data_IF_501620229304
#
_entry.id   IF_501620229304
#
_cell.length_a   1.000
_cell.length_b   1.000
_cell.length_c   1.000
_cell.angle_alpha   90.00
_cell.angle_beta   90.00
_cell.angle_gamma   90.00
#
_symmetry.space_group_name_H-M   'P 1'
#
loop_
_entity.id
_entity.type
_entity.pdbx_description
1 polymer ?
#
# COMPACT_ATOMS: atom_id res chain seq x y z
N UNK A 1 -1.40 -21.18 -7.76
CA UNK A 1 -2.24 -21.53 -6.33
C UNK A 1 -2.05 -20.40 -5.84
N UNK A 2 -2.89 -20.03 -4.95
CA UNK A 2 -3.03 -18.22 -4.31
C UNK A 2 -2.91 -19.28 -2.97
N UNK A 3 -1.85 -18.37 -2.00
CA UNK A 3 -1.44 -18.82 -1.17
C UNK A 3 -2.11 -18.82 -0.04
N UNK A 4 -3.41 -17.92 0.20
CA UNK A 4 -4.42 -18.05 1.23
C UNK A 4 -5.27 -19.42 1.12
N UNK A 5 -5.63 -20.21 -0.13
CA UNK A 5 -6.36 -20.85 -0.65
C UNK A 5 -5.27 -22.48 -0.23
N UNK A 6 -3.73 -21.76 -0.06
CA UNK A 6 -3.04 -23.24 0.65
C UNK A 6 -3.36 -23.27 1.89
N UNK A 7 -3.24 -22.55 2.44
CA UNK A 7 -3.84 -22.13 4.12
C UNK A 7 -5.07 -22.60 4.84
N UNK A 8 -6.50 -22.46 3.59
CA UNK A 8 -7.55 -22.73 4.19
C UNK A 8 -8.20 -23.82 3.81
N UNK A 9 -8.64 -25.01 5.32
CA UNK A 9 -9.16 -25.97 5.48
C UNK A 9 -9.76 -26.43 4.42
N UNK A 10 -10.94 -25.48 4.33
CA UNK A 10 -12.13 -25.49 2.96
C UNK A 10 -11.72 -24.45 1.98
N UNK A 11 -11.32 -24.62 1.07
CA UNK A 11 -11.12 -23.99 -0.13
C UNK A 11 -12.18 -23.28 -0.58
N UNK A 12 -13.58 -23.45 -0.36
CA UNK A 12 -14.52 -23.30 -1.03
C UNK A 12 -15.14 -21.82 0.13
N UNK A 13 -14.66 -21.94 0.81
CA UNK A 13 -14.53 -19.88 1.79
C UNK A 13 -14.06 -19.28 1.53
N UNK A 14 -12.99 -19.38 0.43
CA UNK A 14 -12.02 -18.14 0.42
C UNK A 14 -13.03 -16.88 -0.44
N UNK A 15 -13.75 -17.29 -0.70
CA UNK A 15 -14.70 -15.96 -1.34
C UNK A 15 -15.67 -15.75 -0.56
N UNK A 16 -16.39 -15.93 0.40
CA UNK A 16 -17.27 -15.06 1.61
C UNK A 16 -15.88 -14.83 2.43
N UNK A 17 -15.09 -15.32 3.00
CA UNK A 17 -13.95 -15.03 3.52
C UNK A 17 -13.46 -13.31 2.85
N UNK A 18 -12.96 -13.44 1.95
CA UNK A 18 -12.62 -12.37 1.00
C UNK A 18 -13.52 -11.23 1.54
N UNK A 19 -14.88 -11.31 1.06
CA UNK A 19 -15.98 -10.69 0.89
C UNK A 19 -16.24 -9.76 2.46
N UNK A 20 -16.06 -10.81 3.42
CA UNK A 20 -16.18 -10.22 4.89
C UNK A 20 -15.20 -9.50 5.41
N UNK A 21 -13.82 -9.52 5.20
CA UNK A 21 -12.98 -9.07 5.65
C UNK A 21 -12.81 -8.22 4.57
N UNK A 22 -12.74 -7.88 3.49
CA UNK A 22 -13.30 -6.57 2.59
C UNK A 22 -14.18 -5.71 3.20
N UNK A 23 -14.69 -5.96 3.65
CA UNK A 23 -16.89 -5.50 3.96
C UNK A 23 -16.11 -4.54 6.08
N UNK A 24 -15.61 -5.68 6.27
CA UNK A 24 -14.85 -5.04 7.65
C UNK A 24 -13.74 -4.05 7.68
N UNK A 25 -12.87 -4.34 6.77
CA UNK A 25 -12.01 -3.23 6.51
C UNK A 25 -12.93 -1.74 5.94
N UNK A 26 -13.34 -1.92 5.23
CA UNK A 26 -14.39 -0.92 4.37
C UNK A 26 -15.09 -0.42 5.60
N UNK A 27 -15.70 -0.82 6.44
CA UNK A 27 -16.58 -0.23 7.37
C UNK A 27 -15.94 0.57 8.29
N UNK A 28 -14.15 -0.01 8.91
CA UNK A 28 -13.63 0.96 9.72
C UNK A 28 -12.97 2.34 8.71
N UNK A 29 -12.49 1.79 7.77
CA UNK A 29 -12.03 2.92 6.84
C UNK A 29 -13.17 4.02 6.92
N UNK A 30 -14.26 3.34 6.48
CA UNK A 30 -15.04 4.89 6.59
C UNK A 30 -15.90 5.26 7.63
N UNK A 31 -15.83 4.63 8.90
CA UNK A 31 -16.21 4.82 10.46
C UNK A 31 -15.00 6.05 10.39
N UNK A 32 -13.98 5.44 10.53
CA UNK A 32 -12.73 6.44 11.12
C UNK A 32 -12.66 7.78 10.00
N UNK A 33 -12.81 7.59 8.86
CA UNK A 33 -12.91 9.11 7.82
C UNK A 33 -13.98 9.94 8.30
N UNK A 34 -14.70 9.46 8.20
CA UNK A 34 -16.30 10.40 8.66
C UNK A 34 -16.20 11.03 9.93
N UNK A 35 -15.69 10.36 11.42
CA UNK A 35 -15.62 10.54 12.22
C UNK A 35 -14.93 11.64 12.33
N UNK A 36 -13.28 11.60 11.88
CA UNK A 36 -12.27 12.58 12.12
C UNK A 36 -12.74 13.32 11.14
N UNK A 37 -13.44 13.49 9.98
CA UNK A 37 -13.69 14.90 9.21
C UNK A 37 -14.86 15.71 10.15
N UNK A 38 -16.12 14.85 10.76
CA UNK A 38 -16.81 15.29 11.96
C UNK A 38 -15.84 16.14 12.94
N UNK A 39 -14.92 15.60 13.57
CA UNK A 39 -13.99 16.36 14.73
C UNK A 39 -13.44 17.52 14.16
N UNK A 40 -12.29 17.42 12.43
CA UNK A 40 -11.53 18.80 12.15
C UNK A 40 -12.15 19.54 10.81
N UNK A 41 -13.12 18.97 10.39
CA UNK A 41 -13.38 19.28 9.16
C UNK A 41 -12.45 19.59 8.08
N UNK A 42 -12.95 20.62 7.92
CA UNK A 42 -11.51 21.19 6.53
C UNK A 42 -9.77 21.36 7.40
N UNK A 43 -10.08 21.51 8.20
CA UNK A 43 -8.69 21.64 8.98
C UNK A 43 -7.96 19.86 9.46
N UNK A 44 -8.69 18.94 9.06
CA UNK A 44 -8.16 17.11 8.39
C UNK A 44 -6.82 17.46 7.86
N UNK A 45 -5.98 16.92 8.64
CA UNK A 45 -4.28 16.85 8.62
C UNK A 45 -4.00 15.51 7.91
N UNK A 46 -3.34 15.40 6.95
CA UNK A 46 -2.56 13.89 5.72
C UNK A 46 -2.35 12.99 6.96
N UNK A 47 -1.98 13.23 8.34
CA UNK A 47 -1.19 12.51 9.33
C UNK A 47 -2.89 13.22 10.56
N UNK A 48 -3.83 12.05 10.67
CA UNK A 48 -4.90 12.35 11.12
C UNK A 48 -4.67 12.71 12.85
N UNK A 49 -3.44 12.49 13.21
CA UNK A 49 -3.10 11.60 14.55
C UNK A 49 -2.56 13.25 14.99
N UNK A 50 -1.22 13.73 13.95
CA UNK A 50 -1.23 15.44 14.16
C UNK A 50 -2.13 16.48 14.41
N UNK A 51 -3.71 16.27 14.05
CA UNK A 51 -4.60 16.75 14.62
C UNK A 51 -4.97 16.75 15.92
N UNK A 52 -4.37 15.97 16.97
CA UNK A 52 -5.19 15.62 18.22
C UNK A 52 -3.67 16.04 19.17
N UNK A 53 -2.30 16.95 18.28
CA UNK A 53 -1.21 17.22 19.23
C UNK A 53 -1.77 18.61 19.63
N UNK A 54 -3.10 19.30 19.25
CA UNK A 54 -3.47 20.53 20.02
C UNK A 54 -4.56 20.25 21.28
N UNK A 55 -5.00 20.98 21.92
CA UNK A 55 -5.65 21.00 22.98
C UNK A 55 -7.01 21.20 22.31
N UNK A 56 -7.68 19.90 22.57
CA UNK A 56 -8.77 19.21 22.14
C UNK A 56 -9.99 19.99 23.27
N UNK A 57 -9.30 20.30 24.71
CA UNK A 57 -10.01 20.69 25.89
C UNK A 57 -10.84 19.63 26.23
N UNK A 58 -10.64 18.53 25.98
CA UNK A 58 -10.83 16.81 26.53
C UNK A 58 -10.49 16.40 27.63
N UNK A 59 -10.55 16.23 28.62
CA UNK A 59 -9.74 15.44 29.65
C UNK A 59 -8.60 14.26 29.34
N UNK A 60 -7.65 14.41 29.45
CA UNK A 60 -6.79 12.81 29.09
C UNK A 60 -6.48 13.02 27.35
N UNK A 61 -7.08 13.71 27.02
CA UNK A 61 -6.82 13.68 25.38
C UNK A 61 -5.59 13.73 24.77
N UNK A 62 -4.63 14.48 25.27
CA UNK A 62 -2.81 14.31 25.42
C UNK A 62 -2.42 12.58 25.54
N UNK A 63 -2.70 12.35 26.93
CA UNK A 63 -2.50 10.77 27.17
C UNK A 63 -3.10 9.60 26.51
N UNK A 64 -4.42 10.11 26.06
CA UNK A 64 -4.71 8.91 24.81
C UNK A 64 -3.83 8.86 23.90
N UNK A 65 -3.74 9.96 22.72
CA UNK A 65 -2.94 10.59 21.77
C UNK A 65 -1.58 9.82 21.94
N UNK A 66 -0.69 9.68 23.07
CA UNK A 66 0.23 9.54 23.34
C UNK A 66 0.79 7.78 23.17
N UNK A 67 -0.38 7.36 24.07
CA UNK A 67 -0.75 6.05 24.01
C UNK A 67 -1.12 5.10 22.80
N UNK A 68 -1.69 6.18 21.78
CA UNK A 68 -2.58 5.62 20.47
C UNK A 68 -1.01 5.30 19.81
N UNK A 69 0.18 6.79 19.31
CA UNK A 69 0.99 6.99 18.76
C UNK A 69 2.28 5.76 19.53
N UNK A 70 2.37 5.49 20.54
CA UNK A 70 3.01 4.43 21.08
C UNK A 70 2.87 3.19 20.59
N UNK A 71 1.57 2.87 20.35
CA UNK A 71 1.04 1.75 20.08
C UNK A 71 1.13 1.45 18.74
N UNK A 72 1.39 2.60 17.63
CA UNK A 72 1.37 2.99 16.18
C UNK A 72 2.79 2.43 16.09
N UNK A 73 3.72 3.38 17.11
CA UNK A 73 5.71 2.88 16.89
C UNK A 73 5.65 1.44 16.89
N UNK A 74 4.89 0.81 17.99
CA UNK A 74 6.01 -0.29 18.23
C UNK A 74 4.55 -1.16 17.41
N UNK A 75 4.22 -0.85 16.92
CA UNK A 75 2.85 -1.85 15.36
C UNK A 75 4.31 -1.99 14.54
N UNK A 76 4.48 -0.81 13.72
CA UNK A 76 5.19 -0.72 12.99
C UNK A 76 6.64 -0.96 12.48
N UNK A 77 7.31 -1.26 13.91
CA UNK A 77 8.56 -1.77 14.44
C UNK A 77 8.57 -3.41 14.21
N UNK A 78 7.20 -3.70 15.10
CA UNK A 78 7.11 -5.20 14.31
C UNK A 78 7.16 -5.54 13.33
N UNK A 79 6.05 -4.89 12.58
CA UNK A 79 5.41 -5.34 11.10
C UNK A 79 6.56 -5.15 10.12
N UNK A 80 7.65 -4.34 10.62
CA UNK A 80 8.84 -4.13 9.59
C UNK A 80 9.65 -5.23 9.25
N UNK A 81 10.45 -6.32 10.07
CA UNK A 81 10.57 -7.28 9.34
C UNK A 81 10.46 -7.65 8.62
N UNK A 82 9.00 -8.34 8.55
CA UNK A 82 8.33 -9.07 8.18
C UNK A 82 7.69 -8.27 6.71
N UNK A 83 7.60 -7.20 6.54
CA UNK A 83 7.61 -6.53 5.21
C UNK A 83 9.11 -6.58 4.18
N UNK A 84 10.22 -6.33 4.99
CA UNK A 84 11.63 -6.03 4.75
C UNK A 84 12.24 -7.46 4.09
N UNK A 85 11.61 -8.35 4.92
CA UNK A 85 11.93 -9.79 4.55
C UNK A 85 11.13 -10.53 3.38
N UNK A 86 9.80 -9.85 2.85
CA UNK A 86 9.28 -10.31 1.77
C UNK A 86 10.17 -9.62 0.66
N UNK A 87 10.61 -7.90 0.86
CA UNK A 87 10.78 -7.09 0.03
C UNK A 87 12.22 -7.63 -0.44
N UNK A 88 13.07 -8.01 0.09
CA UNK A 88 14.48 -8.68 0.25
C UNK A 88 14.16 -9.90 -0.92
N UNK A 89 13.27 -11.02 -0.70
CA UNK A 89 12.95 -12.18 -0.97
C UNK A 89 12.94 -11.94 -2.78
N UNK A 90 11.39 -10.83 -3.03
CA UNK A 90 11.06 -10.28 -4.04
C UNK A 90 12.75 -9.65 -5.05
N UNK A 91 13.70 -9.26 -4.34
CA UNK A 91 14.21 -8.24 -5.12
C UNK A 91 15.38 -8.96 -5.13
N UNK A 92 15.48 -10.44 -4.59
CA UNK A 92 17.08 -11.48 -4.70
C UNK A 92 16.37 -12.21 -6.29
N UNK A 93 15.09 -12.31 -5.90
CA UNK A 93 14.19 -13.66 -7.17
C UNK A 93 14.15 -12.49 -8.65
N UNK A 94 14.16 -11.61 -8.62
CA UNK A 94 14.21 -10.32 -9.70
C UNK A 94 15.82 -10.54 -10.00
N UNK A 95 16.61 -10.26 -9.02
CA UNK A 95 18.66 -9.24 -9.61
C UNK A 95 19.06 -10.90 -9.86
N UNK A 96 18.62 -12.03 -9.28
CA UNK A 96 19.50 -13.55 -9.44
C UNK A 96 18.35 -14.91 -9.29
N UNK A 97 17.78 -14.71 -10.53
CA UNK A 97 16.86 -16.20 -10.59
C UNK A 97 17.06 -17.39 -10.60
N UNK A 98 18.62 -17.64 -11.13
CA UNK A 98 19.44 -18.90 -10.98
C UNK A 98 20.14 -19.40 -10.12
N UNK A 99 20.37 -18.36 -9.08
CA UNK A 99 20.76 -18.18 -7.95
C UNK A 99 20.24 -19.32 -7.02
N UNK A 100 21.57 -19.65 -5.96
CA UNK A 100 21.12 -20.12 -4.89
C UNK A 100 20.26 -19.18 -3.91
N UNK A 101 19.39 -19.42 -2.64
CA UNK A 101 18.61 -19.25 -1.97
C UNK A 101 19.68 -18.03 -0.74
N UNK A 102 18.84 -17.50 -0.75
CA UNK A 102 19.49 -16.12 -0.24
C UNK A 102 20.43 -16.37 1.07
N UNK A 103 19.37 -17.40 1.83
CA UNK A 103 19.95 -18.07 3.49
C UNK A 103 21.40 -18.61 3.20
N UNK A 104 21.79 -19.15 1.81
CA UNK A 104 23.14 -19.52 2.08
C UNK A 104 24.54 -18.80 1.45
N UNK A 105 24.21 -17.60 0.66
CA UNK A 105 25.17 -16.60 0.65
C UNK A 105 25.11 -15.61 1.51
N UNK A 106 25.94 -15.70 2.64
CA UNK A 106 25.83 -14.21 3.52
C UNK A 106 26.11 -13.06 3.39
N UNK A 107 27.07 -12.91 1.95
CA UNK A 107 27.67 -11.64 1.09
C UNK A 107 26.37 -11.04 0.84
N UNK A 108 25.91 -11.83 -0.14
CA UNK A 108 24.93 -11.53 -0.81
C UNK A 108 23.22 -10.88 0.23
N UNK A 109 22.68 -12.01 0.99
CA UNK A 109 22.36 -11.47 2.02
C UNK A 109 22.47 -9.72 2.53
N UNK A 110 23.60 -10.16 2.92
CA UNK A 110 23.77 -8.45 3.41
C UNK A 110 24.31 -7.08 2.78
N UNK A 111 24.78 -7.58 1.48
CA UNK A 111 24.59 -6.48 0.41
C UNK A 111 23.09 -6.20 -0.19
N UNK A 112 22.57 -6.90 -0.23
CA UNK A 112 21.05 -6.51 -0.79
C UNK A 112 20.32 -5.67 0.56
N UNK A 113 20.58 -6.78 1.48
CA UNK A 113 20.00 -5.80 2.89
C UNK A 113 20.59 -4.27 3.05
N UNK A 114 21.74 -4.44 3.58
CA UNK A 114 22.50 -2.57 3.44
C UNK A 114 22.27 -1.82 2.30
N UNK A 115 21.95 -2.21 0.97
CA UNK A 115 21.42 -1.62 -0.08
C UNK A 115 20.40 -1.24 -0.29
N UNK A 116 19.48 -2.14 0.43
CA UNK A 116 18.04 -1.65 0.61
C UNK A 116 17.72 -0.92 1.59
N UNK A 117 18.16 -0.83 2.87
CA UNK A 117 18.25 -0.28 4.41
C UNK A 117 18.59 1.29 3.76
N UNK A 118 19.79 1.11 2.85
CA UNK A 118 20.27 2.81 2.94
C UNK A 118 19.17 3.32 1.62
N UNK A 119 18.70 2.71 0.67
CA UNK A 119 17.71 3.14 -0.22
C UNK A 119 16.39 3.67 0.63
N UNK A 120 16.00 2.85 1.85
CA UNK A 120 15.03 3.30 2.24
C UNK A 120 15.12 4.33 3.20
N UNK A 121 16.06 4.28 3.80
CA UNK A 121 16.19 5.63 4.52
C UNK A 121 17.20 6.61 3.66
N UNK A 122 17.48 6.78 2.93
CA UNK A 122 17.38 7.97 1.83
C UNK A 122 16.17 8.95 1.43
N UNK A 123 14.99 7.53 1.30
CA UNK A 123 13.90 7.89 0.76
C UNK A 123 13.08 8.33 1.79
N UNK A 124 13.47 8.27 2.80
CA UNK A 124 12.29 8.82 4.03
C UNK A 124 13.37 10.33 4.91
N UNK A 125 13.92 10.32 4.32
CA UNK A 125 14.97 11.57 4.23
C UNK A 125 14.79 12.68 3.46
N UNK A 126 14.34 12.33 2.31
CA UNK A 126 13.80 12.83 1.17
C UNK A 126 12.11 13.49 1.20
N UNK A 127 11.61 12.11 1.09
CA UNK A 127 10.60 12.39 1.73
C UNK A 127 9.38 13.35 2.62
N UNK A 128 9.25 14.31 2.52
CA UNK A 128 8.82 14.96 4.41
C UNK A 128 7.28 14.66 4.44
N UNK A 129 6.93 14.06 3.63
CA UNK A 129 5.31 14.07 4.03
C UNK A 129 5.18 12.08 3.76
N UNK A 130 4.62 11.05 4.61
CA UNK A 130 3.97 9.86 3.96
C UNK A 130 3.09 9.66 3.03
N UNK A 131 2.13 10.99 3.35
CA UNK A 131 0.82 11.18 2.09
C UNK A 131 1.09 11.27 1.17
N UNK A 132 2.23 11.85 0.63
CA UNK A 132 2.97 12.22 -0.50
C UNK A 132 3.43 10.47 -1.83
N UNK A 133 3.93 9.17 -0.32
CA UNK A 133 4.57 8.21 -0.59
C UNK A 133 3.56 6.98 -0.89
N UNK A 134 2.33 7.60 -0.28
CA UNK A 134 1.34 6.61 -0.44
C UNK A 134 0.36 6.70 -1.95
N UNK A 135 0.24 8.11 -1.66
CA UNK A 135 -0.65 8.43 -2.64
C UNK A 135 0.00 7.71 -4.26
N UNK A 136 1.47 8.36 -4.21
CA UNK A 136 2.31 7.53 -5.34
C UNK A 136 2.27 6.27 -5.44
N UNK A 137 2.15 5.52 -4.60
CA UNK A 137 2.30 4.06 -4.76
C UNK A 137 0.71 3.64 -5.21
N UNK A 138 0.10 4.36 -4.46
CA UNK A 138 -1.46 4.10 -4.32
C UNK A 138 -1.65 3.64 -6.13
N UNK A 139 -1.55 5.36 -6.89
CA UNK A 139 -1.67 5.22 -7.94
C UNK A 139 -1.01 4.91 -9.41
N UNK A 140 0.17 4.18 -9.28
CA UNK A 140 0.90 3.31 -9.46
C UNK A 140 1.21 1.48 -9.18
N UNK A 141 1.16 1.37 -8.39
CA UNK A 141 1.50 0.02 -8.10
C UNK A 141 0.33 -0.54 -7.21
N UNK A 142 -0.56 -0.01 -6.50
CA UNK A 142 -1.62 -0.64 -6.18
C UNK A 142 -2.82 -0.83 -7.29
N UNK A 143 -2.79 0.00 -8.78
CA UNK A 143 -3.51 0.17 -9.77
C UNK A 143 -3.22 -1.13 -10.75
N UNK A 144 -1.91 -0.91 -10.99
CA UNK A 144 -1.24 -1.60 -11.68
C UNK A 144 -1.42 -3.53 -11.52
N UNK A 145 -1.40 -4.10 -10.06
CA UNK A 145 -1.41 -5.12 -9.68
C UNK A 145 -2.92 -5.29 -8.87
N UNK A 146 -3.92 -4.08 -9.40
CA UNK A 146 -5.30 -4.76 -8.79
C UNK A 146 -6.50 -4.53 -10.24
N UNK A 147 -5.79 -3.74 -11.24
CA UNK A 147 -6.27 -3.71 -12.42
C UNK A 147 -5.57 -4.00 -13.41
N UNK A 148 -4.42 -3.11 -14.04
CA UNK A 148 -3.73 -3.84 -15.08
C UNK A 148 -3.78 -5.12 -15.45
N UNK A 149 -2.73 -5.60 -14.23
CA UNK A 149 -2.32 -7.15 -14.85
C UNK A 149 -3.29 -8.50 -14.60
N UNK A 150 -4.55 -7.70 -14.02
CA UNK A 150 -5.54 -9.21 -13.85
C UNK A 150 -6.00 -8.85 -15.74
N UNK A 151 -7.02 -7.59 -15.88
CA UNK A 151 -6.91 -7.45 -16.62
C UNK A 151 -6.31 -7.60 -18.38
N UNK A 152 -4.84 -7.44 -18.18
CA UNK A 152 -3.79 -8.22 -19.02
C UNK A 152 -3.57 -9.50 -19.42
N UNK A 153 -4.15 -10.36 -17.94
CA UNK A 153 -3.93 -11.90 -18.18
C UNK A 153 -5.36 -12.55 -18.93
N UNK A 154 -6.35 -11.72 -18.68
CA UNK A 154 -7.41 -12.29 -19.03
C UNK A 154 -7.34 -11.64 -20.93
N UNK A 155 -6.91 -10.91 -21.07
CA UNK A 155 -6.65 -10.45 -22.85
C UNK A 155 -5.26 -11.38 -23.24
N UNK A 156 -4.48 -11.66 -22.48
CA UNK A 156 -3.49 -12.94 -22.98
C UNK A 156 -3.87 -14.39 -23.35
N UNK A 157 -5.08 -14.57 -22.73
CA UNK A 157 -5.63 -16.02 -22.64
C UNK A 157 -5.65 -16.74 -23.77
N UNK A 158 -4.50 -17.41 -23.49
CA UNK A 158 -4.07 -18.64 -25.07
C UNK A 158 -5.00 -20.02 -24.77
N UNK A 159 -5.51 -20.27 -23.87
CA UNK A 159 -6.86 -21.46 -23.66
C UNK A 159 -8.09 -20.80 -24.45
N UNK A 160 -8.41 -19.89 -24.49
CA UNK A 160 -9.94 -19.29 -25.30
C UNK A 160 -10.90 -19.59 -24.20
N UNK A 161 -10.72 -19.13 -22.81
CA UNK A 161 -11.85 -19.49 -21.60
C UNK A 161 -12.35 -18.18 -21.53
N UNK A 162 -12.03 -17.35 -22.00
CA UNK A 162 -11.85 -15.72 -21.49
C UNK A 162 -13.44 -15.38 -23.03
N UNK A 163 -14.76 -15.30 -22.12
CA UNK A 163 -15.50 -14.71 -23.37
C UNK A 163 -15.47 -13.25 -23.54
N UNK A 164 -15.86 -13.05 -24.91
CA UNK A 164 -16.18 -11.49 -25.30
C UNK A 164 -16.20 -10.78 -24.50
N UNK A 165 -17.62 -10.69 -23.90
CA UNK A 165 -17.35 -10.26 -22.51
C UNK A 165 -16.54 -9.13 -21.53
N UNK A 166 -15.89 -10.30 -21.13
CA UNK A 166 -14.58 -10.51 -19.92
C UNK A 166 -13.72 -9.59 -20.90
N UNK A 167 -13.10 -9.82 -22.19
CA UNK A 167 -12.07 -9.18 -22.88
C UNK A 167 -12.57 -7.70 -23.27
N UNK A 168 -13.78 -7.16 -22.98
CA UNK A 168 -14.75 -5.96 -23.40
C UNK A 168 -14.39 -5.10 -21.82
N UNK A 169 -14.56 -5.93 -21.04
CA UNK A 169 -14.44 -5.59 -19.58
C UNK A 169 -13.10 -5.36 -19.47
N UNK A 170 -12.09 -6.09 -19.63
CA UNK A 170 -10.86 -6.11 -19.09
C UNK A 170 -9.81 -4.89 -19.92
N UNK A 171 -10.66 -4.67 -21.13
CA UNK A 171 -10.05 -3.43 -22.20
C UNK A 171 -10.51 -2.20 -21.24
N UNK A 172 -11.71 -2.09 -20.71
CA UNK A 172 -12.54 -1.01 -20.32
C UNK A 172 -11.73 -0.95 -18.90
N UNK A 173 -11.29 -1.70 -17.97
CA UNK A 173 -10.71 -1.63 -17.11
C UNK A 173 -9.02 -1.39 -16.89
N UNK A 174 -8.31 -1.46 -18.08
CA UNK A 174 -6.93 -0.58 -18.42
C UNK A 174 -7.20 0.56 -19.15
N UNK A 175 -8.52 1.09 -19.51
CA UNK A 175 -8.39 2.24 -20.15
C UNK A 175 -8.66 3.27 -18.93
N UNK A 176 -10.03 3.06 -18.27
CA UNK A 176 -10.30 3.77 -17.18
C UNK A 176 -8.67 3.85 -15.88
N UNK A 177 -8.22 2.56 -15.67
CA UNK A 177 -7.01 2.57 -14.66
C UNK A 177 -6.23 3.47 -15.39
N UNK A 178 -5.53 3.45 -16.72
CA UNK A 178 -4.40 4.44 -17.34
C UNK A 178 -5.17 6.00 -16.93
N UNK A 179 -5.93 6.08 -17.14
CA UNK A 179 -6.39 7.37 -17.53
C UNK A 179 -6.89 8.06 -16.08
N UNK A 180 -7.27 7.49 -15.11
CA UNK A 180 -7.49 8.04 -13.53
C UNK A 180 -5.99 7.88 -13.06
N UNK A 181 -5.06 6.95 -13.09
CA UNK A 181 -3.90 7.12 -12.86
C UNK A 181 -3.29 8.14 -13.51
N UNK A 182 -2.86 8.77 -14.35
CA UNK A 182 -2.10 9.70 -15.26
C UNK A 182 -2.86 11.29 -14.73
N UNK A 183 -3.95 10.97 -14.55
CA UNK A 183 -4.86 12.41 -13.54
C UNK A 183 -4.11 12.45 -12.55
N UNK A 184 -4.33 11.28 -11.25
CA UNK A 184 -3.71 11.27 -9.95
C UNK A 184 -2.56 11.82 -10.11
N UNK A 185 -1.48 11.04 -10.69
CA UNK A 185 0.32 10.90 -10.91
C UNK A 185 -0.01 12.43 -11.23
N UNK A 186 -0.29 13.46 -12.07
CA UNK A 186 -0.40 14.37 -12.47
C UNK A 186 -0.95 15.72 -11.54
N UNK A 187 -1.91 15.47 -10.94
CA UNK A 187 -2.05 15.78 -9.51
C UNK A 187 -1.15 16.23 -8.38
N UNK A 188 -0.44 14.69 -8.04
CA UNK A 188 0.21 14.35 -6.92
C UNK A 188 1.95 15.20 -7.93
N UNK A 189 2.07 14.97 -8.83
CA UNK A 189 3.32 16.16 -8.76
C UNK A 189 3.50 17.26 -9.27
N UNK A 190 2.01 17.86 -9.30
CA UNK A 190 1.82 19.25 -9.49
C UNK A 190 2.12 19.93 -8.09
N UNK A 191 1.19 19.46 -7.18
CA UNK A 191 1.40 19.60 -5.72
C UNK A 191 2.04 19.55 -5.06
N UNK A 192 3.69 18.40 -5.01
CA UNK A 192 5.03 18.63 -4.69
C UNK A 192 5.45 19.57 -5.03
N UNK A 193 5.31 19.92 -6.43
CA UNK A 193 6.09 21.03 -7.25
C UNK A 193 5.95 22.37 -6.64
N UNK A 194 4.28 22.78 -6.32
CA UNK A 194 4.09 23.63 -5.74
C UNK A 194 4.39 23.98 -4.35
N UNK A 195 3.96 23.34 -3.99
CA UNK A 195 4.82 23.23 -1.68
C UNK A 195 6.26 23.11 -2.35
N UNK A 196 7.24 22.91 -3.00
CA UNK A 196 8.37 23.31 -3.06
C UNK A 196 8.74 24.71 -3.90
N UNK A 197 7.71 25.35 -4.56
CA UNK A 197 7.88 26.73 -4.76
C UNK A 197 7.62 27.48 -4.05
N UNK A 198 6.91 27.18 -2.74
CA UNK A 198 6.39 28.04 -1.20
C UNK A 198 7.27 28.30 -0.13
N UNK A 199 7.92 26.89 -0.36
CA UNK A 199 8.60 26.41 0.65
C UNK A 199 10.34 27.20 0.55
#
# INVERSE_FOLDING_TARGET
VHSIDNELEDRSQTKPIVRTSLALCSSVYVATSFFAYLLFGEGTLSDVLANFDSDLHIPFSSVFNDIVRVSYVVHVMLVFPIVFFALRLNLDGLLFPTSRHISHDNRRFTIITVSLLVVIYLAANFIPSIWDAFQFTGATAAVLIGFIFPAMIILRDSYGIATKRDKVLAVTMIVLAVLSNSVALYSDAMSIFYRKVEA
#
